data_IF_282829823006
#
_entry.id   IF_282829823006
#
_cell.length_a   1.000
_cell.length_b   1.000
_cell.length_c   1.000
_cell.angle_alpha   90.00
_cell.angle_beta   90.00
_cell.angle_gamma   90.00
#
_symmetry.space_group_name_H-M   'P 1'
#
loop_
_entity.id
_entity.type
_entity.pdbx_description
1 polymer ?
#
# COMPACT_ATOMS: atom_id res chain seq x y z
N UNK A 1 -27.80 75.32 -15.40
CA UNK A 1 -27.03 74.70 -14.41
C UNK A 1 -27.71 73.90 -14.01
N UNK A 2 -27.41 73.04 -14.60
CA UNK A 2 -27.49 71.40 -14.90
C UNK A 2 -26.63 70.43 -15.24
N UNK A 3 -25.21 70.58 -15.07
CA UNK A 3 -24.01 69.67 -15.40
C UNK A 3 -23.36 69.12 -14.57
N UNK A 4 -23.66 69.43 -13.29
CA UNK A 4 -22.78 68.67 -12.09
C UNK A 4 -23.55 67.37 -11.13
N UNK A 5 -24.79 67.00 -11.56
CA UNK A 5 -25.50 65.90 -11.22
C UNK A 5 -25.38 65.04 -11.50
N UNK A 6 -24.61 64.78 -12.82
CA UNK A 6 -24.28 63.21 -13.55
C UNK A 6 -23.54 62.93 -13.03
N UNK A 7 -22.18 63.41 -12.81
CA UNK A 7 -20.80 62.49 -12.25
C UNK A 7 -20.36 62.16 -11.01
N UNK A 8 -21.56 62.56 -10.30
CA UNK A 8 -21.58 61.83 -8.82
C UNK A 8 -22.20 60.34 -8.94
N UNK A 9 -23.40 59.52 -10.07
CA UNK A 9 -24.29 59.20 -9.65
C UNK A 9 -23.38 57.56 -10.74
N UNK A 10 -22.29 58.19 -11.21
CA UNK A 10 -21.52 56.91 -11.90
C UNK A 10 -20.24 56.64 -10.51
N UNK A 11 -20.12 57.15 -9.63
CA UNK A 11 -18.81 56.82 -8.51
C UNK A 11 -19.88 55.82 -7.44
N UNK A 12 -20.43 55.86 -7.02
CA UNK A 12 -21.59 55.18 -6.46
C UNK A 12 -22.10 53.56 -6.86
N UNK A 13 -22.49 53.75 -7.95
CA UNK A 13 -22.33 52.61 -9.25
C UNK A 13 -21.68 51.51 -9.21
N UNK A 14 -20.57 52.25 -9.28
CA UNK A 14 -19.59 51.17 -9.14
C UNK A 14 -19.01 50.33 -7.89
N UNK A 15 -19.21 51.00 -7.03
CA UNK A 15 -18.33 50.59 -5.51
C UNK A 15 -18.67 48.99 -4.73
N UNK A 16 -19.94 48.50 -5.18
CA UNK A 16 -21.38 47.65 -4.82
C UNK A 16 -20.42 46.63 -5.96
N UNK A 17 -20.14 46.51 -6.87
CA UNK A 17 -19.82 45.81 -8.27
C UNK A 17 -18.10 45.43 -7.42
N UNK A 18 -17.44 45.86 -7.17
CA UNK A 18 -16.11 45.80 -6.68
C UNK A 18 -15.90 44.76 -5.43
N UNK A 19 -17.10 45.46 -4.61
CA UNK A 19 -17.27 44.18 -3.48
C UNK A 19 -17.66 42.74 -3.35
N UNK A 20 -18.61 42.83 -4.78
CA UNK A 20 -19.01 41.06 -4.77
C UNK A 20 -17.83 40.59 -5.62
N UNK A 21 -17.16 41.02 -6.48
CA UNK A 21 -15.78 40.35 -6.78
C UNK A 21 -15.18 40.08 -6.05
N UNK A 22 -14.34 40.65 -5.00
CA UNK A 22 -13.60 40.14 -4.05
C UNK A 22 -14.06 38.94 -3.34
N UNK A 23 -15.63 39.09 -3.16
CA UNK A 23 -16.15 38.52 -2.22
C UNK A 23 -16.17 36.75 -3.32
N UNK A 24 -16.38 37.06 -3.88
CA UNK A 24 -16.24 35.90 -4.87
C UNK A 24 -15.20 35.34 -5.30
N UNK A 25 -14.12 35.62 -5.64
CA UNK A 25 -12.82 35.47 -5.05
C UNK A 25 -12.46 34.85 -3.88
N UNK A 26 -13.16 35.51 -2.85
CA UNK A 26 -12.40 34.96 -1.25
C UNK A 26 -13.03 33.29 -1.24
N UNK A 27 -14.72 33.57 -1.30
CA UNK A 27 -15.67 32.52 -1.16
C UNK A 27 -14.79 31.37 -2.23
N UNK A 28 -14.72 31.51 -3.38
CA UNK A 28 -13.73 30.44 -3.91
C UNK A 28 -12.17 29.87 -3.66
N UNK A 29 -11.92 30.97 -3.44
CA UNK A 29 -10.46 30.28 -2.10
C UNK A 29 -10.72 29.41 -0.86
N UNK A 30 -12.14 29.95 0.01
CA UNK A 30 -12.07 28.93 1.06
C UNK A 30 -13.19 27.84 0.69
N UNK A 31 -13.63 27.73 -0.39
CA UNK A 31 -14.33 26.90 -1.11
C UNK A 31 -13.34 25.72 -1.54
N UNK A 32 -12.26 25.96 -2.01
CA UNK A 32 -11.41 25.08 -2.76
C UNK A 32 -10.44 24.56 -1.53
N UNK A 33 -10.42 25.67 -0.28
CA UNK A 33 -9.24 25.08 1.18
C UNK A 33 -10.04 23.91 1.82
N UNK A 34 -11.88 24.33 1.41
CA UNK A 34 -12.65 23.39 2.71
C UNK A 34 -12.80 21.92 1.92
N UNK A 35 -13.01 21.75 0.14
CA UNK A 35 -12.59 20.42 -0.45
C UNK A 35 -11.37 20.03 -0.48
N UNK A 36 -10.46 20.57 -0.58
CA UNK A 36 -8.81 20.03 -0.13
C UNK A 36 -9.00 19.32 1.19
N UNK A 37 -10.03 19.94 2.45
CA UNK A 37 -9.77 19.87 3.49
C UNK A 37 -10.46 18.83 3.23
N UNK A 38 -11.77 18.19 3.23
CA UNK A 38 -12.42 17.06 2.98
C UNK A 38 -11.98 16.04 2.24
N UNK A 39 -11.24 16.31 1.42
CA UNK A 39 -10.52 15.08 0.51
C UNK A 39 -9.87 14.19 1.24
N UNK A 40 -8.62 15.37 2.42
CA UNK A 40 -8.14 15.04 3.08
C UNK A 40 -8.69 13.99 4.17
N UNK A 41 -9.37 14.39 4.78
CA UNK A 41 -10.18 13.76 6.07
C UNK A 41 -10.93 12.12 4.99
N UNK A 42 -11.06 12.39 3.78
CA UNK A 42 -11.76 11.28 3.28
C UNK A 42 -10.47 10.48 3.04
N UNK A 43 -9.49 10.95 2.96
CA UNK A 43 -8.37 9.79 2.63
C UNK A 43 -7.89 9.09 3.72
N UNK A 44 -7.90 10.11 5.66
CA UNK A 44 -7.77 9.42 6.77
C UNK A 44 -8.15 8.29 6.85
N UNK A 45 -9.83 8.85 6.84
CA UNK A 45 -10.98 7.73 6.69
C UNK A 45 -10.47 6.35 6.25
N UNK A 46 -10.36 6.72 4.86
CA UNK A 46 -10.15 5.48 4.24
C UNK A 46 -9.12 4.48 4.48
N UNK A 47 -8.06 5.44 4.80
CA UNK A 47 -6.60 4.70 5.30
C UNK A 47 -7.17 3.87 6.74
N UNK A 48 -8.23 4.44 7.47
CA UNK A 48 -8.54 3.86 8.94
C UNK A 48 -10.16 2.58 8.93
N UNK A 49 -10.48 2.45 7.48
CA UNK A 49 -11.72 1.15 7.15
C UNK A 49 -11.05 0.43 6.37
N UNK A 50 -11.30 -0.67 7.07
CA UNK A 50 -11.26 -2.23 6.54
C UNK A 50 -11.20 -2.17 5.02
N UNK A 51 -11.77 -1.66 4.26
CA UNK A 51 -11.25 -1.76 3.07
C UNK A 51 -9.87 -1.09 2.31
N UNK A 52 -9.24 -1.37 2.89
CA UNK A 52 -7.57 -0.90 3.00
C UNK A 52 -6.99 -1.94 3.15
N UNK A 53 -7.62 -3.68 4.13
CA UNK A 53 -7.03 -4.30 4.65
C UNK A 53 -6.56 -5.06 3.29
N UNK A 54 -5.34 -6.34 3.64
CA UNK A 54 -5.05 -7.19 2.41
C UNK A 54 -6.15 -7.86 2.23
N UNK A 55 -6.52 -7.97 1.08
CA UNK A 55 -7.83 -9.46 1.06
C UNK A 55 -7.34 -10.73 0.78
N UNK A 56 -6.40 -10.62 -0.14
CA UNK A 56 -5.63 -12.10 -0.38
C UNK A 56 -4.55 -12.13 -0.23
N UNK A 57 -3.36 -12.96 -0.14
CA UNK A 57 -2.25 -12.99 -0.10
C UNK A 57 -1.78 -14.19 -0.85
N UNK A 58 -1.41 -14.30 -2.33
CA UNK A 58 -0.98 -15.56 -3.27
C UNK A 58 0.15 -15.55 -3.01
N UNK A 59 0.87 -17.10 -3.00
CA UNK A 59 2.25 -17.48 -2.77
C UNK A 59 2.08 -18.11 -4.20
N UNK A 60 3.06 -17.80 -5.00
CA UNK A 60 3.48 -18.71 -5.84
C UNK A 60 4.97 -19.22 -6.33
N UNK A 61 5.38 -20.53 -7.01
CA UNK A 61 6.71 -20.75 -7.63
C UNK A 61 6.94 -21.90 -6.30
N UNK A 62 6.35 -22.20 -5.43
CA UNK A 62 6.47 -22.96 -4.45
C UNK A 62 6.50 -24.84 -5.20
N UNK A 63 7.43 -25.46 -5.15
CA UNK A 63 7.13 -26.75 -5.21
C UNK A 63 7.63 -27.91 -3.82
N UNK A 64 8.18 -27.66 -3.28
CA UNK A 64 8.38 -28.51 -1.76
C UNK A 64 8.39 -27.60 -0.73
N UNK A 65 8.04 -26.04 -0.80
CA UNK A 65 7.83 -25.41 0.44
C UNK A 65 6.53 -25.64 0.46
N UNK A 66 5.70 -25.31 2.00
CA UNK A 66 4.51 -25.01 2.25
C UNK A 66 4.09 -23.47 2.10
N UNK A 67 3.10 -23.38 1.55
CA UNK A 67 2.93 -21.88 1.73
C UNK A 67 2.86 -21.11 3.32
N UNK A 68 2.15 -22.06 3.96
CA UNK A 68 2.13 -21.60 5.18
C UNK A 68 3.67 -21.47 5.82
N UNK A 69 4.88 -22.05 5.89
CA UNK A 69 5.53 -22.15 6.23
C UNK A 69 6.72 -20.41 5.52
N UNK A 70 6.41 -19.99 4.04
CA UNK A 70 6.63 -19.07 3.70
C UNK A 70 6.25 -17.77 4.42
N UNK A 71 4.88 -17.73 4.19
CA UNK A 71 3.90 -17.22 5.44
C UNK A 71 4.39 -16.98 6.85
N UNK A 72 4.51 -17.78 7.26
CA UNK A 72 5.25 -17.38 8.66
C UNK A 72 6.67 -16.90 8.48
N UNK A 73 7.29 -16.60 7.86
CA UNK A 73 8.64 -15.91 7.75
C UNK A 73 8.19 -14.17 7.85
N UNK A 74 7.13 -14.06 7.59
CA UNK A 74 6.37 -12.77 7.15
C UNK A 74 5.49 -12.38 7.81
N UNK A 75 5.12 -10.98 8.67
CA UNK A 75 3.98 -10.62 9.24
C UNK A 75 2.80 -10.13 8.51
N UNK A 76 2.48 -10.55 7.70
CA UNK A 76 1.59 -10.09 6.51
C UNK A 76 0.75 -10.73 7.10
N UNK A 77 -0.58 -10.57 7.10
CA UNK A 77 -2.03 -11.07 7.65
C UNK A 77 -3.24 -10.53 6.29
N UNK A 78 -4.09 -10.78 6.66
CA UNK A 78 -5.53 -10.28 6.13
C UNK A 78 -5.83 -8.84 7.31
N UNK A 79 -5.47 -8.55 8.59
CA UNK A 79 -5.52 -7.71 8.84
C UNK A 79 -4.37 -6.09 8.49
N UNK A 80 -3.56 -6.88 7.68
CA UNK A 80 -2.29 -5.91 7.66
C UNK A 80 -3.14 -4.56 6.44
N UNK A 81 -2.66 -3.59 6.53
CA UNK A 81 -3.04 -2.52 5.36
C UNK A 81 -1.81 -2.46 4.26
N UNK A 82 -2.89 -2.50 3.42
CA UNK A 82 -2.24 -2.77 2.17
C UNK A 82 -1.01 -1.20 1.86
N UNK A 83 -1.71 -0.14 2.75
CA UNK A 83 -0.70 0.97 2.46
C UNK A 83 0.62 0.61 3.57
N UNK A 84 0.48 0.32 4.29
CA UNK A 84 1.65 -0.43 5.13
C UNK A 84 2.36 -1.41 4.31
N UNK A 85 1.82 -2.39 3.63
CA UNK A 85 2.60 -3.45 3.27
C UNK A 85 4.13 -2.78 2.42
N UNK A 86 5.40 -2.78 2.31
CA UNK A 86 6.43 -2.50 1.77
C UNK A 86 7.26 -4.15 0.87
N UNK A 87 7.01 -3.95 -0.41
CA UNK A 87 7.65 -5.30 -0.87
C UNK A 87 9.10 -5.42 -0.39
N UNK A 88 9.45 -4.65 -0.32
CA UNK A 88 11.55 -4.76 -0.52
C UNK A 88 11.23 -5.04 1.11
N UNK A 89 10.19 -5.00 2.15
CA UNK A 89 11.06 -5.66 3.57
C UNK A 89 10.62 -6.60 3.44
N UNK A 90 9.19 -6.91 3.11
CA UNK A 90 9.00 -8.82 2.67
C UNK A 90 9.93 -9.55 1.90
N UNK A 91 10.20 -9.09 0.66
CA UNK A 91 11.33 -9.81 0.02
C UNK A 91 12.65 -9.72 0.66
N UNK A 92 13.00 -8.57 2.12
CA UNK A 92 14.18 -9.15 2.56
C UNK A 92 14.25 -9.75 3.68
N UNK A 93 12.94 -10.16 4.13
CA UNK A 93 12.47 -11.15 5.20
C UNK A 93 12.37 -12.29 4.51
N UNK A 94 11.81 -12.39 3.45
CA UNK A 94 11.10 -14.13 2.90
C UNK A 94 12.79 -14.19 2.32
N UNK A 95 14.03 -13.63 1.46
CA UNK A 95 15.72 -13.58 1.38
C UNK A 95 16.01 -15.07 2.60
N UNK A 96 16.02 -14.30 3.62
CA UNK A 96 16.15 -14.82 4.85
C UNK A 96 16.06 -16.02 5.53
N UNK A 97 14.99 -16.62 4.69
CA UNK A 97 14.08 -18.10 5.02
C UNK A 97 14.73 -18.82 4.66
N UNK A 98 14.89 -20.17 5.34
CA UNK A 98 15.68 -21.13 4.52
C UNK A 98 14.95 -21.77 3.70
N UNK A 99 15.40 -21.95 2.38
CA UNK A 99 15.19 -22.87 0.99
C UNK A 99 14.53 -21.85 -0.20
N UNK A 100 14.27 -20.47 0.73
CA UNK A 100 14.16 -19.54 -0.74
C UNK A 100 15.59 -18.79 -1.62
N UNK A 101 15.40 -18.91 -2.30
CA UNK A 101 16.75 -18.47 -3.01
C UNK A 101 16.24 -17.05 -3.89
N UNK A 102 15.53 -16.81 -3.93
CA UNK A 102 15.07 -15.30 -4.75
C UNK A 102 13.47 -15.29 -3.87
N UNK A 103 13.04 -14.24 -4.13
CA UNK A 103 12.05 -13.33 -3.96
C UNK A 103 11.48 -12.42 -4.67
N UNK A 104 10.33 -12.25 -5.11
CA UNK A 104 9.26 -10.81 -5.95
C UNK A 104 8.03 -11.17 -5.66
N UNK A 105 8.20 -9.71 -4.72
CA UNK A 105 6.61 -9.16 -4.33
C UNK A 105 5.89 -8.22 -4.62
N UNK A 106 4.97 -8.28 -5.20
CA UNK A 106 4.40 -7.03 -5.85
C UNK A 106 2.38 -6.78 -5.57
N UNK A 107 2.20 -5.48 -5.20
CA UNK A 107 1.34 -4.89 -4.59
C UNK A 107 0.34 -4.70 -5.36
N UNK A 108 -0.64 -5.43 -5.62
CA UNK A 108 -1.97 -4.95 -6.49
C UNK A 108 -3.09 -3.55 -6.14
N UNK A 109 -3.75 -3.11 -6.55
CA UNK A 109 -4.93 -2.27 -6.41
C UNK A 109 -5.92 -2.39 -6.28
N UNK A 110 -6.36 -3.89 -6.41
CA UNK A 110 -7.53 -4.74 -5.69
C UNK A 110 -6.86 -5.02 -4.08
N UNK A 111 -5.86 -4.61 -3.15
CA UNK A 111 -5.53 -5.25 -2.19
C UNK A 111 -5.00 -6.97 -1.95
N UNK A 112 -4.49 -6.71 -2.92
CA UNK A 112 -3.61 -8.27 -3.01
C UNK A 112 -2.12 -8.06 -3.46
N UNK A 113 -1.72 -9.02 -2.27
CA UNK A 113 -0.34 -9.20 -2.34
C UNK A 113 0.16 -10.56 -3.16
N UNK A 114 1.42 -10.26 -4.19
CA UNK A 114 1.40 -12.02 -4.66
C UNK A 114 3.16 -11.72 -4.36
N UNK A 115 3.24 -13.06 -4.14
CA UNK A 115 4.73 -13.19 -3.98
C UNK A 115 4.98 -14.71 -4.33
N UNK A 116 5.83 -14.12 -5.94
CA UNK A 116 6.71 -15.10 -6.57
C UNK A 116 7.80 -15.51 -5.66
N UNK A 117 8.12 -17.12 -5.50
CA UNK A 117 9.12 -17.31 -4.61
C UNK A 117 10.14 -18.18 -5.83
N UNK A 118 10.99 -18.33 -5.81
CA UNK A 118 12.12 -19.12 -6.46
C UNK A 118 12.89 -19.91 -5.09
N UNK A 119 12.20 -20.93 -5.02
CA UNK A 119 12.87 -21.79 -3.87
C UNK A 119 14.72 -22.90 -4.65
N UNK A 120 14.97 -23.18 -3.18
CA UNK A 120 16.27 -23.76 -3.53
C UNK A 120 16.26 -24.88 -3.87
N UNK A 121 17.15 -25.29 -4.60
CA UNK A 121 17.27 -26.63 -5.03
C UNK A 121 17.70 -27.71 -4.03
N UNK A 122 16.58 -28.45 -3.96
CA UNK A 122 16.97 -29.60 -3.07
C UNK A 122 17.74 -30.75 -4.11
N UNK A 123 18.63 -31.20 -3.35
CA UNK A 123 19.83 -32.41 -3.96
C UNK A 123 19.95 -33.54 -3.26
N UNK A 124 19.33 -33.64 -1.89
CA UNK A 124 19.56 -34.75 -1.25
C UNK A 124 18.48 -34.55 -0.33
N UNK A 125 17.92 -36.13 0.70
CA UNK A 125 17.20 -36.25 1.98
C UNK A 125 18.55 -36.69 2.63
N UNK A 126 18.35 -36.70 4.06
CA UNK A 126 19.14 -37.05 5.16
C UNK A 126 17.96 -37.23 6.15
N UNK A 127 18.23 -38.86 6.38
CA UNK A 127 16.53 -39.33 7.75
C UNK A 127 17.90 -39.81 8.81
N UNK A 128 18.02 -39.05 9.75
CA UNK A 128 18.62 -39.45 10.70
C UNK A 128 17.60 -40.47 11.90
N UNK A 129 17.66 -41.07 12.86
CA UNK A 129 16.86 -41.48 13.80
C UNK A 129 15.50 -40.74 14.23
N UNK A 130 15.94 -39.34 14.57
CA UNK A 130 15.18 -38.37 14.75
C UNK A 130 14.90 -37.38 14.39
N UNK A 131 15.31 -37.05 13.46
CA UNK A 131 15.04 -36.13 12.02
C UNK A 131 15.20 -36.34 10.70
N UNK A 132 14.15 -35.61 9.64
CA UNK A 132 14.21 -35.50 8.65
C UNK A 132 14.47 -34.27 7.93
N UNK A 133 15.88 -34.43 7.21
CA UNK A 133 16.75 -33.16 7.16
C UNK A 133 16.78 -33.06 5.58
N UNK A 134 15.91 -31.90 4.33
CA UNK A 134 16.37 -31.94 3.30
C UNK A 134 17.58 -30.83 2.80
N UNK A 135 18.72 -31.30 2.39
CA UNK A 135 20.00 -30.94 1.76
C UNK A 135 19.72 -30.04 0.77
N UNK A 136 20.17 -28.35 0.97
CA UNK A 136 19.77 -27.98 -0.40
C UNK A 136 21.21 -27.98 -1.11
N UNK A 137 21.48 -27.37 -2.17
CA UNK A 137 22.38 -26.64 -3.43
C UNK A 137 23.12 -26.02 -2.73
N UNK A 138 22.70 -25.31 -2.36
CA UNK A 138 23.86 -23.75 -1.36
C UNK A 138 24.37 -24.77 -0.13
N UNK A 139 24.25 -26.01 0.22
CA UNK A 139 24.79 -26.58 1.35
C UNK A 139 24.00 -26.53 2.84
N UNK A 140 23.33 -25.63 2.86
CA UNK A 140 22.13 -25.44 3.93
C UNK A 140 21.28 -26.57 4.49
N UNK A 141 20.96 -26.98 5.60
CA UNK A 141 19.91 -27.89 5.70
C UNK A 141 18.70 -27.25 6.55
N UNK A 142 17.79 -27.97 5.58
CA UNK A 142 15.90 -27.64 6.01
C UNK A 142 15.25 -28.54 6.88
N UNK A 143 14.62 -28.47 7.99
CA UNK A 143 14.33 -29.79 8.46
C UNK A 143 12.65 -29.71 7.89
N UNK A 144 12.33 -31.31 7.38
CA UNK A 144 11.42 -31.27 6.61
C UNK A 144 9.63 -30.60 7.48
N UNK A 145 10.18 -30.24 8.41
CA UNK A 145 8.37 -29.36 8.70
C UNK A 145 7.76 -28.83 8.21
N UNK A 146 8.18 -27.91 6.84
CA UNK A 146 8.01 -27.21 6.45
C UNK A 146 7.74 -27.40 4.87
N UNK A 147 7.85 -28.76 4.26
CA UNK A 147 7.97 -29.52 3.41
C UNK A 147 6.14 -30.30 3.33
N UNK A 148 5.90 -30.19 1.70
CA UNK A 148 4.50 -30.69 1.22
C UNK A 148 4.91 -32.06 1.20
#
# INVERSE_FOLDING_TARGET
METRQNTVRSLEDRIPYMKDQRRKKANRRLSTILILFAVLIALVVYMQTSVSDVKAVNVNGLSWLTEAYVLAGTDIDTSTKIVQVSPKEIERELRAVPGVKDVDVDRSWYNIVTIDVEEEKMIAYSRTDQEEVAVLADGSLHPTGGIT
#
